data_IF_305416051671
#
_entry.id   IF_305416051671
#
_cell.length_a   1.000
_cell.length_b   1.000
_cell.length_c   1.000
_cell.angle_alpha   90.00
_cell.angle_beta   90.00
_cell.angle_gamma   90.00
#
_symmetry.space_group_name_H-M   'P 1'
#
loop_
_entity.id
_entity.type
_entity.pdbx_description
1 polymer ?
#
# COMPACT_ATOMS: atom_id res chain seq x y z
N UNK A 1 9.39 -28.90 8.96
CA UNK A 1 9.45 -27.71 8.51
C UNK A 1 8.48 -27.15 7.55
N UNK A 2 7.16 -27.02 8.01
CA UNK A 2 6.05 -27.42 6.84
C UNK A 2 5.26 -25.99 7.27
N UNK A 3 5.20 -25.18 7.99
CA UNK A 3 5.19 -23.44 8.99
C UNK A 3 4.90 -22.72 7.70
N UNK A 4 6.33 -22.41 6.89
CA UNK A 4 6.98 -21.12 5.95
C UNK A 4 5.74 -20.95 4.90
N UNK A 5 5.53 -22.33 4.21
CA UNK A 5 4.99 -21.71 3.27
C UNK A 5 3.00 -21.19 2.97
N UNK A 6 2.60 -21.47 4.01
CA UNK A 6 1.35 -20.99 4.08
C UNK A 6 1.33 -19.38 4.59
N UNK A 7 2.08 -18.92 5.26
CA UNK A 7 2.36 -17.60 5.42
C UNK A 7 2.89 -16.53 3.98
N UNK A 8 4.06 -17.06 3.39
CA UNK A 8 4.15 -16.41 1.98
C UNK A 8 2.95 -16.84 1.17
N UNK A 9 1.84 -17.66 1.17
CA UNK A 9 1.06 -17.68 0.33
C UNK A 9 0.12 -17.10 -0.04
N UNK A 10 -0.56 -16.65 1.56
CA UNK A 10 -1.59 -15.42 2.25
C UNK A 10 -0.99 -14.16 1.89
N UNK A 11 0.59 -14.05 1.91
CA UNK A 11 1.00 -12.03 1.76
C UNK A 11 0.92 -12.41 -0.09
N UNK A 12 1.23 -13.30 -0.85
CA UNK A 12 0.91 -13.18 -2.31
C UNK A 12 -0.27 -12.86 -3.20
N UNK A 13 -0.97 -14.05 -2.25
CA UNK A 13 -2.59 -13.94 -2.88
C UNK A 13 -3.08 -12.28 -2.42
N UNK A 14 -2.88 -11.97 -1.18
CA UNK A 14 -3.17 -10.56 -1.00
C UNK A 14 -2.69 -9.29 -1.47
N UNK A 15 -1.26 -9.45 -2.06
CA UNK A 15 -0.73 -8.50 -2.74
C UNK A 15 -1.36 -8.36 -4.13
N UNK A 16 -1.76 -9.68 -4.78
CA UNK A 16 -2.28 -9.62 -5.87
C UNK A 16 -3.67 -8.80 -5.96
N UNK A 17 -4.48 -8.70 -5.31
CA UNK A 17 -5.88 -8.15 -4.63
C UNK A 17 -5.76 -6.87 -4.30
N UNK A 18 -4.39 -6.02 -3.94
CA UNK A 18 -3.92 -4.72 -3.55
C UNK A 18 -3.90 -4.37 -4.78
N UNK A 19 -3.30 -4.91 -5.75
CA UNK A 19 -2.98 -3.96 -7.27
C UNK A 19 -4.18 -3.79 -8.00
N UNK A 20 -5.77 -4.33 -7.50
CA UNK A 20 -6.69 -3.67 -7.92
C UNK A 20 -7.66 -2.63 -7.30
N UNK A 21 -7.54 -2.28 -5.68
CA UNK A 21 -7.78 -2.08 -5.07
C UNK A 21 -7.61 -0.12 -5.32
N UNK A 22 -8.60 1.19 -4.96
CA UNK A 22 -8.45 2.09 -5.25
C UNK A 22 -7.48 2.47 -4.14
N UNK A 23 -6.47 3.74 -3.86
CA UNK A 23 -5.51 4.34 -2.89
C UNK A 23 -6.38 4.66 -1.80
N UNK A 24 -7.48 4.85 -1.36
CA UNK A 24 -9.01 5.29 -0.67
C UNK A 24 -8.74 3.88 0.28
N UNK A 25 -9.32 2.84 -0.69
CA UNK A 25 -9.49 1.72 0.21
C UNK A 25 -8.61 1.06 0.85
N UNK A 26 -6.84 0.76 0.28
CA UNK A 26 -5.95 0.72 0.81
C UNK A 26 -5.26 1.33 2.51
N UNK A 27 -6.20 2.69 2.20
CA UNK A 27 -5.77 3.16 3.14
C UNK A 27 -6.23 2.90 4.37
N UNK A 28 -7.95 2.60 4.19
CA UNK A 28 -9.07 2.16 4.95
C UNK A 28 -8.44 0.79 5.32
N UNK A 29 -7.87 0.12 4.46
CA UNK A 29 -7.42 -1.52 4.80
C UNK A 29 -5.97 -1.53 6.06
N UNK A 30 -5.76 -0.68 5.55
CA UNK A 30 -4.17 -0.69 6.60
C UNK A 30 -4.45 -0.08 8.14
N UNK A 31 -5.84 0.70 8.02
CA UNK A 31 -6.62 0.96 9.29
C UNK A 31 -7.21 -0.17 9.91
N UNK A 32 -7.60 -1.15 9.45
CA UNK A 32 -8.53 -2.61 9.96
C UNK A 32 -7.17 -3.10 10.06
N UNK A 33 -6.23 -3.14 9.15
CA UNK A 33 -5.24 -4.33 9.60
C UNK A 33 -4.35 -3.84 11.32
N UNK A 34 -4.07 -2.72 11.27
CA UNK A 34 -3.76 -1.98 11.97
C UNK A 34 -4.37 -2.10 13.89
N UNK A 35 -5.95 -2.23 13.77
CA UNK A 35 -6.27 -2.75 14.66
C UNK A 35 -6.45 -4.16 15.04
N UNK A 36 -6.56 -4.50 13.96
CA UNK A 36 -6.02 -6.38 14.37
C UNK A 36 -5.01 -5.77 15.04
N UNK A 37 -3.93 -6.09 14.72
CA UNK A 37 -2.47 -6.21 14.80
C UNK A 37 -2.86 -5.55 16.46
N UNK A 38 -3.13 -4.39 16.53
CA UNK A 38 -3.59 -4.34 18.45
C UNK A 38 -4.06 -5.19 19.03
N UNK A 39 -5.08 -5.44 18.90
CA UNK A 39 -5.93 -6.48 19.24
C UNK A 39 -5.29 -7.74 19.63
N UNK A 40 -4.44 -8.54 18.53
CA UNK A 40 -3.30 -9.03 18.49
C UNK A 40 -2.34 -9.33 19.79
N UNK A 41 -1.74 -8.33 19.91
CA UNK A 41 -0.70 -7.15 20.40
C UNK A 41 -0.76 -7.52 21.86
N UNK A 42 -2.32 -7.26 22.15
CA UNK A 42 -2.76 -6.84 23.25
C UNK A 42 -3.03 -8.19 24.13
N UNK A 43 -3.91 -9.25 23.12
CA UNK A 43 -3.25 -10.08 23.97
C UNK A 43 -2.84 -11.40 23.84
N UNK A 44 -1.32 -10.93 23.24
CA UNK A 44 -0.07 -12.09 23.46
C UNK A 44 -0.01 -12.77 22.49
N UNK A 45 -0.61 -12.47 21.41
CA UNK A 45 -0.43 -13.30 20.21
C UNK A 45 0.61 -13.01 19.53
N UNK A 46 2.27 -13.28 19.73
CA UNK A 46 3.07 -13.03 19.12
C UNK A 46 2.98 -13.74 17.90
N UNK A 47 2.08 -14.95 17.32
CA UNK A 47 2.67 -15.28 15.70
C UNK A 47 1.32 -14.48 14.97
N UNK A 48 -0.18 -13.93 15.82
CA UNK A 48 -0.84 -13.15 14.83
C UNK A 48 -0.50 -12.00 14.83
N UNK A 49 0.20 -11.41 15.45
CA UNK A 49 0.97 -9.78 15.53
C UNK A 49 1.96 -9.68 14.60
N UNK A 50 2.98 -11.01 14.68
CA UNK A 50 4.37 -10.49 13.35
C UNK A 50 3.30 -10.81 12.08
N UNK A 51 2.21 -12.17 11.76
CA UNK A 51 1.69 -11.75 10.69
C UNK A 51 0.92 -10.75 10.39
N UNK A 52 0.68 -10.01 11.50
CA UNK A 52 -0.79 -8.68 11.05
C UNK A 52 0.60 -7.74 10.69
N UNK A 53 1.80 -7.13 11.09
CA UNK A 53 2.80 -6.76 10.64
C UNK A 53 3.41 -6.63 9.65
N UNK A 54 3.62 -7.94 9.12
CA UNK A 54 3.96 -8.28 7.42
C UNK A 54 2.87 -7.56 6.43
N UNK A 55 1.76 -7.94 6.67
CA UNK A 55 0.83 -7.64 5.85
C UNK A 55 0.63 -5.82 6.11
N UNK A 56 0.61 -5.27 7.45
CA UNK A 56 0.67 -3.98 7.22
C UNK A 56 1.78 -3.29 6.80
N UNK A 57 3.14 -3.69 6.74
CA UNK A 57 4.40 -3.59 5.71
C UNK A 57 4.25 -3.39 4.46
N UNK A 58 3.17 -4.53 3.51
CA UNK A 58 3.20 -4.66 2.42
C UNK A 58 2.25 -3.29 1.97
N UNK A 59 0.81 -3.13 2.80
CA UNK A 59 0.04 -2.25 2.57
C UNK A 59 0.58 -0.94 2.54
N UNK A 60 1.37 -0.90 3.31
CA UNK A 60 2.37 0.66 3.81
C UNK A 60 3.31 0.82 2.20
N UNK A 61 4.02 -0.11 1.95
CA UNK A 61 4.57 -0.31 0.60
C UNK A 61 3.82 0.04 -0.70
N UNK A 62 2.54 -0.20 -0.71
CA UNK A 62 2.11 -0.35 -1.70
C UNK A 62 1.53 1.23 -1.77
N UNK A 63 0.35 1.49 -1.06
CA UNK A 63 0.35 2.76 -0.97
C UNK A 63 1.83 3.88 -1.11
N UNK A 64 3.03 3.89 -0.98
CA UNK A 64 3.96 4.46 -0.91
C UNK A 64 4.20 4.73 -2.17
N UNK A 65 4.48 3.14 -3.01
CA UNK A 65 4.48 3.64 -4.26
C UNK A 65 3.63 4.36 -5.30
N UNK A 66 2.32 4.02 -5.23
CA UNK A 66 1.28 4.98 -5.91
C UNK A 66 1.17 6.07 -5.68
N UNK A 67 1.30 6.08 -3.95
CA UNK A 67 1.71 7.96 -4.15
C UNK A 67 2.45 8.80 -4.56
N UNK A 68 3.91 8.20 -4.73
CA UNK A 68 5.04 8.37 -5.69
C UNK A 68 4.24 8.94 -7.39
N UNK A 69 4.25 7.48 -7.58
CA UNK A 69 3.31 7.45 -9.13
C UNK A 69 2.43 8.92 -9.50
N UNK A 70 1.61 9.37 -8.64
CA UNK A 70 0.47 10.26 -8.42
C UNK A 70 1.04 11.47 -8.16
N UNK A 71 2.31 11.82 -7.65
CA UNK A 71 3.09 12.92 -7.63
C UNK A 71 4.08 12.97 -9.02
N UNK A 72 4.63 11.80 -9.36
CA UNK A 72 5.02 12.03 -11.00
C UNK A 72 4.63 12.62 -11.94
N UNK A 73 2.92 11.93 -11.71
CA UNK A 73 2.28 12.05 -13.20
C UNK A 73 1.81 13.77 -12.53
N UNK A 74 1.37 14.37 -11.25
CA UNK A 74 1.25 15.84 -11.13
C UNK A 74 2.13 16.81 -11.39
N UNK A 75 3.62 15.99 -11.39
CA UNK A 75 5.04 17.19 -11.93
C UNK A 75 4.74 17.51 -13.60
N UNK A 76 4.57 15.92 -14.43
CA UNK A 76 4.46 16.47 -15.64
C UNK A 76 3.45 17.03 -15.98
N UNK A 77 2.33 17.30 -15.92
CA UNK A 77 1.09 18.43 -15.88
C UNK A 77 1.35 19.78 -15.83
N UNK A 78 2.01 20.02 -14.87
CA UNK A 78 2.69 21.59 -14.32
C UNK A 78 3.74 22.01 -15.42
N UNK A 79 4.53 21.36 -15.78
CA UNK A 79 5.49 21.65 -16.97
C UNK A 79 5.32 21.68 -18.49
N UNK A 80 3.66 21.35 -18.82
CA UNK A 80 3.44 21.39 -20.29
C UNK A 80 2.71 22.75 -20.52
N UNK A 81 2.22 23.18 -19.12
CA UNK A 81 1.09 24.29 -19.43
C UNK A 81 1.72 26.05 -19.79
N UNK A 82 3.48 25.83 -19.76
CA UNK A 82 4.46 27.19 -19.95
C UNK A 82 4.38 27.32 -21.88
N UNK A 83 3.87 26.05 -22.55
CA UNK A 83 4.68 26.36 -24.34
C UNK A 83 3.91 27.01 -24.99
N UNK A 84 2.80 26.98 -24.88
CA UNK A 84 1.53 27.38 -25.78
C UNK A 84 1.32 29.12 -25.51
N UNK A 85 1.86 30.32 -25.09
CA UNK A 85 1.81 31.40 -25.26
C UNK A 85 2.22 32.11 -25.96
N UNK A 86 3.22 31.54 -26.74
CA UNK A 86 3.84 32.48 -27.84
C UNK A 86 3.38 33.10 -28.73
N UNK A 87 2.58 34.07 -28.95
CA UNK A 87 2.27 34.68 -30.67
C UNK A 87 3.38 34.27 -30.90
N UNK A 88 3.79 33.79 -32.20
CA UNK A 88 4.84 34.25 -33.26
C UNK A 88 4.15 35.58 -33.98
N UNK A 89 4.88 36.70 -33.89
CA UNK A 89 4.82 37.72 -33.93
C UNK A 89 6.30 38.19 -34.51
#
# INVERSE_FOLDING_TARGET
>A
MLLVGLVFDIVADMHHTYQQLDLQTLIDLLAEETEKYTKAFIIGGLKESSQQRDIINALVEEINIRKREIIAVKADQDGSRMANDFPCC
#
